data_IF_756360115420
#
_entry.id   IF_756360115420
#
_cell.length_a   1.000
_cell.length_b   1.000
_cell.length_c   1.000
_cell.angle_alpha   90.00
_cell.angle_beta   90.00
_cell.angle_gamma   90.00
#
_symmetry.space_group_name_H-M   'P 1'
#
loop_
_entity.id
_entity.type
_entity.pdbx_description
1 polymer ?
#
# COMPACT_ATOMS: atom_id res chain seq x y z
N UNK A 1 15.40 0.81 -5.53
CA UNK A 1 14.35 -0.30 -4.74
C UNK A 1 13.16 0.31 -5.25
N UNK A 2 12.75 -0.42 -6.96
CA UNK A 2 11.19 0.11 -7.09
C UNK A 2 9.98 -0.22 -6.58
N UNK A 3 9.15 0.58 -6.00
CA UNK A 3 7.87 0.37 -4.73
C UNK A 3 7.32 -0.95 -5.99
N UNK A 4 6.69 -2.23 -5.21
CA UNK A 4 5.75 -3.20 -6.26
C UNK A 4 4.42 -2.75 -5.79
N UNK A 5 4.18 -1.83 -5.15
CA UNK A 5 2.69 -1.39 -4.72
C UNK A 5 2.19 -0.65 -5.82
N UNK A 6 3.27 -0.04 -7.06
CA UNK A 6 2.71 1.09 -8.25
C UNK A 6 2.77 0.05 -9.06
N UNK A 7 3.58 -0.85 -9.98
CA UNK A 7 3.02 -1.92 -10.26
C UNK A 7 1.44 -2.26 -10.18
N UNK A 8 1.56 -3.17 -9.58
CA UNK A 8 0.12 -3.44 -8.99
C UNK A 8 -1.13 -2.72 -9.00
N UNK A 9 -0.97 -1.20 -8.66
CA UNK A 9 -1.84 -0.17 -8.98
C UNK A 9 -2.33 0.00 -10.27
N UNK A 10 -0.68 0.16 -11.37
CA UNK A 10 -1.13 0.39 -12.29
C UNK A 10 -1.87 -0.82 -13.46
N UNK A 11 -1.22 -1.92 -12.92
CA UNK A 11 -1.58 -3.04 -13.28
C UNK A 11 -3.47 -3.67 -13.52
N UNK A 12 -3.53 -3.20 -11.87
CA UNK A 12 -5.19 -2.84 -11.99
C UNK A 12 -6.12 -2.02 -12.36
N UNK A 13 -5.55 -1.23 -12.76
CA UNK A 13 -5.95 -0.05 -13.47
C UNK A 13 -6.16 -0.60 -15.33
N UNK A 14 -5.45 -0.82 -15.50
CA UNK A 14 -5.10 -1.64 -16.62
C UNK A 14 -6.00 -2.98 -16.96
N UNK A 15 -5.93 -3.39 -16.20
CA UNK A 15 -6.90 -5.06 -15.98
C UNK A 15 -8.48 -4.46 -16.47
N UNK A 16 -8.53 -2.84 -15.51
CA UNK A 16 -10.39 -2.37 -15.81
C UNK A 16 -10.30 -1.48 -17.12
N UNK A 17 -9.49 -1.86 -17.96
CA UNK A 17 -9.72 -0.94 -19.30
C UNK A 17 -8.71 0.18 -18.74
N UNK A 18 -8.54 0.74 -17.83
CA UNK A 18 -8.46 2.29 -17.79
C UNK A 18 -7.12 2.99 -17.65
N UNK A 19 -6.24 3.83 -18.21
CA UNK A 19 -5.39 4.39 -18.03
C UNK A 19 -5.11 5.61 -17.06
N UNK A 20 -4.28 5.47 -15.42
CA UNK A 20 -4.55 6.61 -15.17
C UNK A 20 -3.76 7.21 -15.05
N UNK A 21 -3.55 9.00 -14.53
CA UNK A 21 -2.71 9.75 -14.97
C UNK A 21 -2.47 10.49 -13.91
N UNK A 22 -0.84 9.50 -13.65
CA UNK A 22 -0.05 9.47 -12.53
C UNK A 22 0.41 11.42 -12.34
N UNK A 23 -0.37 11.85 -11.83
CA UNK A 23 0.15 13.51 -11.31
C UNK A 23 1.89 13.62 -10.70
N UNK A 24 1.69 12.64 -9.43
CA UNK A 24 3.48 13.12 -9.07
C UNK A 24 3.50 11.70 -8.29
N UNK A 25 5.03 11.45 -8.52
CA UNK A 25 5.51 10.20 -7.41
C UNK A 25 6.49 10.56 -6.05
N UNK A 26 6.02 10.61 -5.18
CA UNK A 26 6.67 10.46 -3.96
C UNK A 26 6.78 9.56 -3.24
N UNK A 27 7.70 9.40 -2.03
CA UNK A 27 8.30 8.78 -1.36
C UNK A 27 7.11 8.21 -0.06
N UNK A 28 7.10 7.09 0.39
CA UNK A 28 5.62 7.00 0.74
C UNK A 28 4.76 7.65 2.27
N UNK A 29 5.98 8.21 2.64
CA UNK A 29 6.21 9.32 3.94
C UNK A 29 5.24 10.48 3.57
N UNK A 30 5.29 11.08 2.01
CA UNK A 30 4.91 12.29 1.47
C UNK A 30 3.95 12.27 1.01
N UNK A 31 3.14 10.99 0.73
CA UNK A 31 2.17 10.94 -0.12
C UNK A 31 1.00 11.32 0.59
N UNK A 32 0.67 11.57 1.76
CA UNK A 32 -0.84 11.99 2.74
C UNK A 32 -0.52 13.46 2.45
N UNK A 33 1.00 14.03 2.87
CA UNK A 33 0.78 15.65 2.82
C UNK A 33 -0.11 16.05 1.81
N UNK A 34 0.56 15.30 0.32
CA UNK A 34 0.01 16.34 -1.09
C UNK A 34 -1.63 15.27 -1.32
N UNK A 35 -1.53 14.41 -0.91
CA UNK A 35 -3.28 14.56 -0.99
C UNK A 35 -3.81 15.08 0.12
N UNK A 36 -3.17 15.56 1.44
CA UNK A 36 -4.16 16.27 2.29
C UNK A 36 -4.32 17.92 2.03
N UNK A 37 -2.97 18.47 0.89
CA UNK A 37 -2.98 19.62 0.32
C UNK A 37 -3.70 19.86 -1.16
N UNK A 38 -4.30 18.53 -1.80
CA UNK A 38 -5.30 18.60 -2.83
C UNK A 38 -4.97 18.38 -3.76
N UNK A 39 -3.49 18.10 -4.35
CA UNK A 39 -2.75 17.19 -5.78
C UNK A 39 -3.99 16.26 -5.73
N UNK A 40 -4.41 15.44 -5.41
CA UNK A 40 -5.02 14.06 -5.75
C UNK A 40 -5.35 12.92 -5.17
N UNK A 41 -5.70 11.90 -5.51
CA UNK A 41 -5.73 10.60 -4.30
C UNK A 41 -4.76 9.97 -4.75
N UNK A 42 -4.25 9.13 -2.99
CA UNK A 42 -3.49 7.93 -3.15
C UNK A 42 -3.66 6.62 -2.69
N UNK A 43 -3.01 5.81 -2.77
CA UNK A 43 -3.13 4.63 -3.10
C UNK A 43 -2.37 3.69 -1.66
N UNK A 44 -2.84 3.48 -0.67
CA UNK A 44 -1.83 2.88 0.42
C UNK A 44 -2.40 1.80 1.10
N UNK A 45 -1.59 0.42 1.41
CA UNK A 45 -1.99 -0.42 1.74
C UNK A 45 -2.88 -0.56 2.99
N UNK A 46 -4.11 -0.98 3.12
CA UNK A 46 -5.02 -1.31 4.18
C UNK A 46 -4.44 -1.32 5.46
N UNK A 47 -3.40 -1.85 6.08
CA UNK A 47 -3.12 -1.74 7.05
C UNK A 47 -2.61 -0.92 7.81
N UNK A 48 -1.85 -0.05 6.65
CA UNK A 48 -1.42 1.34 7.25
C UNK A 48 -2.24 2.08 7.43
N UNK A 49 -3.50 2.11 6.70
CA UNK A 49 -4.53 3.02 6.86
C UNK A 49 -5.00 3.03 7.96
N UNK A 50 -5.11 1.68 8.40
CA UNK A 50 -5.92 1.08 9.76
C UNK A 50 -5.42 1.92 11.07
N UNK A 51 -3.77 2.29 10.84
CA UNK A 51 -3.10 2.80 12.31
C UNK A 51 -2.80 4.19 11.53
N UNK A 52 -3.61 5.02 10.79
CA UNK A 52 -3.13 6.16 10.66
C UNK A 52 -4.06 6.94 10.83
N UNK A 53 -3.80 8.62 11.30
CA UNK A 53 -4.90 9.50 11.21
C UNK A 53 -3.81 10.96 10.55
N UNK A 54 -4.61 11.24 9.23
CA UNK A 54 -4.10 12.69 9.17
C UNK A 54 -5.09 13.51 8.48
N UNK A 55 -5.02 14.95 9.45
CA UNK A 55 -5.82 16.04 9.10
C UNK A 55 -6.32 16.45 7.48
N UNK A 56 -7.16 16.78 7.07
CA UNK A 56 -7.39 16.69 5.85
C UNK A 56 -7.73 15.40 5.10
N UNK A 57 -7.37 14.06 5.29
CA UNK A 57 -7.15 13.17 4.32
C UNK A 57 -8.50 12.16 4.65
N UNK A 58 -9.22 11.45 4.09
CA UNK A 58 -10.16 10.73 4.41
C UNK A 58 -9.98 9.11 3.62
N UNK A 59 -9.63 7.81 4.45
CA UNK A 59 -9.08 7.08 4.07
C UNK A 59 -10.52 6.20 3.40
N UNK A 60 -10.66 5.80 2.54
CA UNK A 60 -11.65 4.78 1.78
C UNK A 60 -11.23 3.41 1.99
N UNK A 61 -11.83 2.61 1.89
CA UNK A 61 -11.74 0.87 1.45
C UNK A 61 -12.24 0.44 -0.07
N UNK A 62 -11.20 -0.42 -0.80
CA UNK A 62 -11.82 -0.49 -1.63
C UNK A 62 -12.29 -1.37 -2.18
N UNK A 63 -13.80 -1.65 -2.25
CA UNK A 63 -14.68 -2.76 -2.01
C UNK A 63 -14.23 -3.49 -3.49
N UNK A 64 -14.34 -4.88 -3.45
CA UNK A 64 -13.64 -5.87 -4.36
C UNK A 64 -12.83 -5.37 -4.84
N UNK A 65 -11.70 -4.83 -4.33
CA UNK A 65 -10.14 -4.94 -4.84
C UNK A 65 -9.80 -6.06 -4.87
N UNK A 66 -9.32 -6.24 -6.43
CA UNK A 66 -8.51 -7.41 -7.17
C UNK A 66 -6.89 -7.34 -6.56
N UNK A 67 -6.26 -6.42 -6.20
CA UNK A 67 -5.12 -6.29 -5.57
C UNK A 67 -4.74 -6.53 -4.30
N UNK A 68 -4.51 -8.09 -4.13
CA UNK A 68 -3.92 -8.62 -3.05
C UNK A 68 -2.57 -8.94 -2.90
N UNK A 69 -2.28 -8.37 -1.87
CA UNK A 69 -0.56 -8.51 -1.84
C UNK A 69 -0.58 -9.87 -0.08
N UNK A 70 0.45 -10.84 -0.68
CA UNK A 70 0.42 -11.64 0.47
C UNK A 70 1.99 -11.32 1.07
N UNK A 71 1.99 -11.12 1.97
CA UNK A 71 2.70 -11.05 2.73
C UNK A 71 3.73 -12.01 3.57
N UNK A 72 5.13 -12.51 3.14
CA UNK A 72 5.38 -13.40 4.16
C UNK A 72 6.77 -13.22 5.19
N UNK A 73 6.47 -13.95 5.80
CA UNK A 73 8.17 -14.24 6.28
C UNK A 73 8.85 -15.33 6.64
N UNK A 74 10.69 -14.62 6.08
CA UNK A 74 11.00 -15.37 5.38
C UNK A 74 12.13 -15.22 6.37
N UNK A 75 12.50 -16.72 6.68
CA UNK A 75 13.77 -17.07 7.66
C UNK A 75 14.92 -18.03 7.15
N UNK A 76 16.07 -18.31 7.73
CA UNK A 76 17.42 -19.09 7.27
C UNK A 76 16.91 -19.80 7.42
N UNK A 77 16.36 -20.34 8.62
CA UNK A 77 16.21 -21.98 9.16
C UNK A 77 14.84 -21.95 10.08
N UNK A 78 13.90 -22.91 10.03
CA UNK A 78 13.01 -23.27 10.89
C UNK A 78 13.16 -23.03 12.16
N UNK A 79 14.04 -22.99 12.75
CA UNK A 79 14.44 -22.70 14.59
C UNK A 79 14.13 -21.25 14.66
N UNK A 80 14.69 -19.87 13.40
CA UNK A 80 14.74 -18.75 13.70
C UNK A 80 13.14 -18.01 13.16
N UNK A 81 12.73 -18.79 12.18
CA UNK A 81 11.23 -19.05 12.13
C UNK A 81 10.15 -19.12 13.12
N UNK A 82 10.31 -20.01 14.38
CA UNK A 82 9.42 -20.60 15.39
C UNK A 82 9.82 -19.11 16.53
N UNK A 83 11.13 -18.78 16.52
CA UNK A 83 11.31 -17.92 17.52
C UNK A 83 10.89 -16.28 16.69
N UNK A 84 10.80 -16.04 15.95
CA UNK A 84 10.22 -14.86 15.14
C UNK A 84 8.61 -15.15 15.16
N UNK A 85 8.32 -16.35 15.02
CA UNK A 85 6.86 -16.58 15.37
C UNK A 85 6.21 -16.19 16.31
N UNK A 86 6.97 -16.30 17.36
CA UNK A 86 6.77 -16.65 19.19
C UNK A 86 6.31 -14.79 19.12
N UNK A 87 7.04 -13.77 18.46
CA UNK A 87 6.79 -12.31 18.74
C UNK A 87 5.65 -11.94 17.47
N UNK A 88 5.56 -11.99 16.64
CA UNK A 88 4.51 -11.46 15.51
C UNK A 88 2.83 -12.13 15.53
N UNK A 89 2.88 -13.59 15.96
CA UNK A 89 1.58 -13.92 15.94
C UNK A 89 1.15 -14.23 17.51
#
# INVERSE_FOLDING_TARGET
MGCDSRKAVLEGFHQAGLQPKVHLEVPYDSLLSYTAAGYGITFIPSIQAQNMTQKGVVFKDIKNNPIRRKIYLLARSQSILELIGQHIL
#
